data_IF_918207261696
#
_entry.id   IF_918207261696
#
_cell.length_a   1.000
_cell.length_b   1.000
_cell.length_c   1.000
_cell.angle_alpha   90.00
_cell.angle_beta   90.00
_cell.angle_gamma   90.00
#
_symmetry.space_group_name_H-M   'P 1'
#
loop_
_entity.id
_entity.type
_entity.pdbx_description
1 polymer ?
#
# COMPACT_ATOMS: atom_id res chain seq x y z
N UNK A 1 2.77 -13.48 6.09
CA UNK A 1 1.53 -14.13 7.69
C UNK A 1 1.96 -13.00 8.70
N UNK A 2 1.10 -11.83 8.53
CA UNK A 2 1.73 -10.62 9.35
C UNK A 2 0.75 -11.04 10.99
N UNK A 3 1.87 -11.40 12.15
CA UNK A 3 1.21 -12.23 13.34
C UNK A 3 1.16 -10.67 13.92
N UNK A 4 -0.19 -10.26 14.16
CA UNK A 4 -0.25 -9.20 15.61
C UNK A 4 -0.01 -9.75 16.37
N UNK A 5 1.08 -8.79 17.62
CA UNK A 5 1.58 -9.00 18.71
C UNK A 5 0.39 -8.29 19.97
N UNK A 6 0.36 -9.04 20.92
CA UNK A 6 -0.69 -8.55 21.66
C UNK A 6 -0.27 -8.16 22.98
N UNK A 7 -0.17 -6.91 23.50
CA UNK A 7 0.26 -6.76 24.95
C UNK A 7 -0.54 -6.50 25.74
N UNK A 8 -0.71 -7.31 27.01
CA UNK A 8 -1.50 -7.03 27.94
C UNK A 8 -2.81 -8.02 28.29
N UNK A 9 -3.86 -8.02 28.66
CA UNK A 9 -5.07 -8.78 29.07
C UNK A 9 -5.96 -9.19 28.21
N UNK A 10 -5.49 -9.44 26.90
CA UNK A 10 -6.78 -9.90 25.56
C UNK A 10 -7.02 -11.25 25.85
N UNK A 11 -8.34 -11.33 25.53
CA UNK A 11 -9.16 -12.33 25.15
C UNK A 11 -8.62 -12.52 23.79
N UNK A 12 -8.57 -14.07 23.24
CA UNK A 12 -8.18 -14.04 21.96
C UNK A 12 -9.35 -15.47 21.41
N UNK A 13 -10.28 -15.46 20.47
CA UNK A 13 -11.10 -16.32 20.33
C UNK A 13 -11.76 -16.41 18.93
N UNK A 14 -12.61 -17.02 18.68
CA UNK A 14 -12.88 -17.39 17.22
C UNK A 14 -13.78 -15.99 16.56
N UNK A 15 -14.23 -15.03 17.60
CA UNK A 15 -14.86 -14.28 17.23
C UNK A 15 -14.12 -12.34 17.09
N UNK A 16 -12.58 -12.84 17.69
CA UNK A 16 -11.97 -12.19 17.37
C UNK A 16 -10.72 -11.51 18.85
N UNK A 17 -10.46 -10.52 18.85
CA UNK A 17 -9.61 -10.21 20.30
C UNK A 17 -10.80 -9.48 21.16
N UNK A 18 -10.72 -10.17 22.00
CA UNK A 18 -11.84 -8.59 23.07
C UNK A 18 -10.45 -7.94 24.07
N UNK A 19 -10.97 -6.96 24.59
CA UNK A 19 -10.12 -6.15 25.01
C UNK A 19 -10.18 -6.29 27.20
N UNK A 20 -9.23 -6.55 27.51
CA UNK A 20 -9.14 -7.06 28.92
C UNK A 20 -9.56 -5.71 29.99
N UNK A 21 -8.01 -4.73 29.47
CA UNK A 21 -8.15 -4.19 30.34
C UNK A 21 -8.05 -2.41 29.26
N UNK A 22 -7.84 -1.25 30.27
CA UNK A 22 -7.52 0.27 29.34
C UNK A 22 -5.66 0.12 29.98
N UNK A 23 -5.51 0.26 28.73
CA UNK A 23 -4.20 0.21 28.27
C UNK A 23 -3.28 -0.85 27.44
N UNK A 24 -4.45 -1.60 26.89
CA UNK A 24 -4.01 -2.98 26.16
C UNK A 24 -3.44 -2.18 25.29
N UNK A 25 -2.59 -3.39 24.50
CA UNK A 25 -1.96 -3.03 23.16
C UNK A 25 -1.61 -3.99 22.36
N UNK A 26 -2.05 -3.40 21.20
CA UNK A 26 -2.09 -4.49 19.75
C UNK A 26 -1.02 -3.82 18.49
N UNK A 27 0.01 -4.03 18.46
CA UNK A 27 0.58 -3.95 17.15
C UNK A 27 0.82 -5.13 16.18
N UNK A 28 0.35 -4.56 14.86
CA UNK A 28 0.98 -5.13 13.76
C UNK A 28 1.61 -4.91 12.63
N UNK A 29 2.62 -5.45 12.40
CA UNK A 29 3.26 -4.96 11.22
C UNK A 29 2.93 -5.60 9.95
N UNK A 30 2.78 -5.04 8.48
CA UNK A 30 1.72 -5.13 7.35
C UNK A 30 3.58 -4.95 6.54
N UNK A 31 2.64 -5.59 5.09
CA UNK A 31 3.25 -5.00 3.59
C UNK A 31 2.23 -4.61 2.99
N UNK A 32 2.08 -3.21 2.69
CA UNK A 32 1.06 -2.81 1.37
C UNK A 32 1.34 -1.22 1.78
N UNK A 33 -0.28 -1.00 1.28
CA UNK A 33 0.00 0.67 0.78
C UNK A 33 -1.07 1.25 2.14
N UNK A 34 -1.94 0.51 2.71
CA UNK A 34 -2.68 1.05 3.65
C UNK A 34 -3.37 -0.38 4.48
N UNK A 35 -3.97 -0.22 5.68
CA UNK A 35 -4.82 -0.74 6.20
C UNK A 35 -5.90 -0.75 7.25
N UNK A 36 -6.90 -1.19 7.06
CA UNK A 36 -8.27 -1.12 7.79
C UNK A 36 -8.59 -1.71 8.71
N UNK A 37 -8.91 -1.48 9.88
CA UNK A 37 -9.25 -2.60 11.30
C UNK A 37 -11.00 -2.49 10.82
N UNK A 38 -11.51 -3.70 11.24
CA UNK A 38 -13.04 -4.65 11.18
C UNK A 38 -13.32 -4.25 13.12
N UNK A 39 -13.82 -3.34 13.26
CA UNK A 39 -14.42 -3.30 14.54
C UNK A 39 -16.12 -4.09 15.46
N UNK A 40 -16.10 -3.92 16.05
CA UNK A 40 -17.69 -4.39 16.46
C UNK A 40 -18.08 -3.36 17.63
N UNK A 41 -18.73 -2.42 17.35
CA UNK A 41 -19.55 -1.59 17.98
C UNK A 41 -20.85 -2.06 18.56
N UNK A 42 -20.70 -1.31 19.93
CA UNK A 42 -21.78 -1.52 20.67
C UNK A 42 -22.76 -0.53 21.69
N UNK A 43 -23.76 -0.65 22.20
CA UNK A 43 -24.21 1.11 23.07
C UNK A 43 -23.15 1.22 24.38
N UNK A 44 -21.90 1.46 24.41
CA UNK A 44 -20.78 1.48 24.98
C UNK A 44 -19.66 2.17 24.53
N UNK A 45 -19.57 3.15 25.59
CA UNK A 45 -18.18 4.40 25.28
C UNK A 45 -16.97 3.98 25.46
N UNK A 46 -16.56 3.55 24.56
CA UNK A 46 -14.78 2.99 24.02
C UNK A 46 -13.85 3.67 23.06
N UNK A 47 -12.92 4.04 23.54
CA UNK A 47 -11.98 4.18 22.32
C UNK A 47 -10.95 3.44 21.93
N UNK A 48 -10.45 3.18 21.09
CA UNK A 48 -8.99 2.83 20.63
C UNK A 48 -8.37 3.94 19.88
N UNK A 49 -7.29 4.01 20.55
CA UNK A 49 -5.92 5.09 20.07
C UNK A 49 -5.01 4.64 19.41
N UNK A 50 -4.84 5.04 17.60
CA UNK A 50 -4.03 4.42 16.59
C UNK A 50 -3.09 5.02 16.26
N UNK A 51 -1.71 4.63 15.86
CA UNK A 51 -0.73 5.67 15.50
C UNK A 51 -0.20 4.19 14.27
N UNK A 52 0.01 4.61 12.99
CA UNK A 52 0.92 4.11 11.89
C UNK A 52 1.90 4.57 11.96
N UNK A 53 3.09 3.72 12.06
CA UNK A 53 4.55 4.11 11.59
C UNK A 53 4.96 5.00 12.98
N UNK A 54 4.36 5.38 14.03
CA UNK A 54 4.33 6.15 15.56
C UNK A 54 3.69 7.48 15.45
N UNK A 55 2.88 7.85 14.29
CA UNK A 55 2.53 8.80 13.95
C UNK A 55 1.01 8.62 14.29
N UNK A 56 0.34 9.52 14.57
CA UNK A 56 -1.17 9.53 14.62
C UNK A 56 -2.16 8.91 13.11
N UNK A 57 -2.57 7.65 13.42
CA UNK A 57 -3.17 7.39 12.57
C UNK A 57 -3.85 8.50 11.29
N UNK A 58 -3.52 8.59 9.76
CA UNK A 58 -3.82 9.86 9.04
C UNK A 58 -5.24 9.74 8.70
N UNK A 59 -5.62 9.09 8.49
CA UNK A 59 -7.31 8.62 8.10
C UNK A 59 -8.24 8.43 9.23
N UNK A 60 -7.87 8.85 10.57
CA UNK A 60 -9.06 8.80 11.64
C UNK A 60 -8.96 10.29 12.66
N UNK A 61 -9.95 10.81 12.91
CA UNK A 61 -10.14 11.52 13.45
C UNK A 61 -9.75 11.72 14.57
N UNK A 62 -8.41 13.49 14.90
CA UNK A 62 -8.07 13.31 16.39
C UNK A 62 -9.00 13.99 17.38
N UNK A 63 -8.63 13.41 18.59
CA UNK A 63 -8.71 14.51 19.35
C UNK A 63 -8.00 15.97 20.10
N UNK A 64 -8.69 16.59 21.16
CA UNK A 64 -7.56 17.93 21.30
C UNK A 64 -6.56 17.65 21.94
N UNK A 65 -5.57 16.37 22.08
CA UNK A 65 -4.59 16.45 22.37
C UNK A 65 -4.09 15.87 20.79
N UNK A 66 -3.92 15.56 19.75
CA UNK A 66 -3.90 14.96 18.73
C UNK A 66 -3.59 13.42 18.55
N UNK A 67 -4.44 13.09 19.04
CA UNK A 67 -4.43 11.65 19.30
C UNK A 67 -5.71 11.23 18.11
N UNK A 68 -4.91 10.21 17.32
CA UNK A 68 -5.81 9.27 16.16
C UNK A 68 -6.58 8.30 16.75
N UNK A 69 -8.25 8.26 17.12
CA UNK A 69 -8.98 7.45 17.58
C UNK A 69 -10.19 6.73 16.82
N UNK A 70 -10.72 5.30 17.12
CA UNK A 70 -12.18 4.97 16.57
C UNK A 70 -12.68 4.46 17.31
N UNK A 71 -14.09 5.32 17.49
CA UNK A 71 -14.96 4.89 18.52
C UNK A 71 -15.63 3.58 18.22
N UNK A 72 -16.25 3.12 19.52
CA UNK A 72 -16.80 1.75 19.64
C UNK A 72 -18.10 2.03 20.01
N UNK A 73 -18.76 2.63 20.03
CA UNK A 73 -20.02 3.29 20.23
C UNK A 73 -20.88 3.21 19.15
N UNK A 74 -22.16 2.23 19.13
CA UNK A 74 -22.95 2.05 18.21
C UNK A 74 -24.42 2.26 18.97
N UNK A 75 -25.38 2.55 18.74
CA UNK A 75 -26.48 1.82 19.68
C UNK A 75 -27.35 0.80 19.26
N UNK A 76 -27.00 0.91 17.65
CA UNK A 76 -27.53 -0.62 17.07
C UNK A 76 -26.50 -1.86 16.91
N UNK A 77 -25.42 -1.68 17.31
CA UNK A 77 -24.67 -2.76 17.61
C UNK A 77 -24.37 -3.40 16.13
N UNK A 78 -23.22 -2.53 15.36
CA UNK A 78 -22.91 -2.60 14.08
C UNK A 78 -21.17 -3.61 14.15
N UNK A 79 -21.13 -3.93 13.07
CA UNK A 79 -19.83 -4.44 12.84
C UNK A 79 -19.21 -3.53 11.46
N UNK A 80 -18.06 -2.49 11.70
CA UNK A 80 -17.81 -1.85 10.78
C UNK A 80 -16.33 -2.23 10.50
N UNK A 81 -15.69 -1.40 9.34
CA UNK A 81 -14.29 -1.18 8.32
C UNK A 81 -13.92 -0.20 8.50
N UNK A 82 -13.33 0.29 9.64
CA UNK A 82 -12.43 1.43 9.90
C UNK A 82 -11.36 1.51 8.85
N UNK A 83 -10.91 2.45 8.01
CA UNK A 83 -9.86 2.73 7.22
C UNK A 83 -8.70 3.63 8.13
N UNK A 84 -7.54 2.91 8.37
CA UNK A 84 -6.99 3.37 9.85
C UNK A 84 -5.62 4.79 8.88
N UNK A 85 -5.24 3.73 7.63
CA UNK A 85 -4.27 4.39 6.56
C UNK A 85 -4.64 4.34 5.42
N UNK A 86 -4.35 5.29 4.40
CA UNK A 86 -5.01 4.65 2.68
C UNK A 86 -3.68 5.18 2.38
N UNK A 87 -3.23 4.96 0.84
CA UNK A 87 -2.18 5.26 -0.06
C UNK A 87 -0.82 5.73 0.82
N UNK A 88 -0.39 5.04 1.20
CA UNK A 88 0.71 5.01 2.51
C UNK A 88 1.65 4.45 0.96
N UNK A 89 3.16 4.85 1.18
CA UNK A 89 4.05 4.48 0.16
C UNK A 89 4.44 2.83 0.31
N UNK A 90 4.35 1.98 -0.98
CA UNK A 90 4.07 0.18 -0.94
C UNK A 90 5.16 0.02 0.12
N UNK A 91 5.40 -0.97 1.04
CA UNK A 91 6.48 -0.71 2.07
C UNK A 91 5.96 -1.69 3.38
N UNK A 92 7.37 -1.53 4.58
CA UNK A 92 6.93 -2.43 5.12
C UNK A 92 6.01 -1.33 6.82
N UNK A 93 5.13 -1.21 7.24
CA UNK A 93 4.44 -0.66 8.10
C UNK A 93 4.17 -1.05 9.31
N UNK A 94 4.11 -0.26 10.55
CA UNK A 94 3.75 -0.66 11.42
C UNK A 94 2.64 0.19 12.19
N UNK A 95 0.74 -0.14 12.60
CA UNK A 95 0.27 -0.30 13.59
C UNK A 95 0.41 -0.34 14.84
N UNK A 96 -0.17 0.22 15.99
CA UNK A 96 -0.31 0.44 17.00
C UNK A 96 -1.51 0.96 17.24
N UNK A 97 -2.50 -0.23 17.80
CA UNK A 97 -3.57 0.38 18.60
C UNK A 97 -3.31 0.03 19.79
N UNK A 98 -3.97 0.89 20.75
CA UNK A 98 -4.17 0.98 22.66
C UNK A 98 -5.48 0.68 22.88
N UNK A 99 -6.30 0.35 23.17
CA UNK A 99 -7.43 0.09 24.00
C UNK A 99 -7.39 1.13 25.36
N UNK A 100 -8.54 2.12 24.95
CA UNK A 100 -8.78 2.64 26.28
C UNK A 100 -9.93 1.99 27.18
N UNK A 101 -11.04 1.44 26.68
CA UNK A 101 -11.94 0.90 27.51
C UNK A 101 -12.68 -0.13 25.89
N UNK A 102 -13.59 -1.45 26.60
CA UNK A 102 -14.40 -2.06 25.56
C UNK A 102 -14.17 -3.22 26.11
N UNK A 103 -13.89 -3.61 27.34
CA UNK A 103 -14.30 -5.48 27.70
C UNK A 103 -15.38 -5.79 27.51
N UNK A 104 -15.20 -7.71 27.22
CA UNK A 104 -16.19 -8.26 26.82
C UNK A 104 -16.94 -7.94 25.83
N UNK A 105 -16.34 -7.44 25.11
CA UNK A 105 -17.16 -6.37 23.64
C UNK A 105 -16.80 -7.12 22.66
N UNK A 106 -15.71 -8.04 22.32
CA UNK A 106 -14.75 -8.41 20.96
C UNK A 106 -14.66 -7.61 19.89
N UNK A 107 -13.66 -6.44 20.52
CA UNK A 107 -13.91 -5.28 19.69
C UNK A 107 -12.95 -5.16 18.51
N UNK A 108 -12.62 -5.94 18.43
CA UNK A 108 -11.33 -6.18 17.21
C UNK A 108 -11.87 -7.47 16.34
N UNK A 109 -12.15 -7.84 15.30
CA UNK A 109 -12.61 -8.55 14.73
C UNK A 109 -11.74 -8.72 13.25
N UNK A 110 -11.32 -8.35 12.71
CA UNK A 110 -10.07 -8.31 11.45
C UNK A 110 -9.43 -7.33 10.75
N UNK A 111 -8.00 -8.06 10.33
CA UNK A 111 -7.16 -6.51 9.63
C UNK A 111 -7.26 -6.91 8.10
N UNK A 112 -7.27 -5.50 7.56
CA UNK A 112 -7.19 -5.59 5.72
C UNK A 112 -6.67 -5.04 5.81
N UNK A 113 -5.41 -5.14 5.03
CA UNK A 113 -4.47 -4.67 4.15
C UNK A 113 -4.52 -4.63 3.15
N UNK A 114 -4.56 -3.11 2.23
CA UNK A 114 -4.55 -2.89 0.80
C UNK A 114 -3.33 -2.80 0.28
N UNK A 115 -2.83 -3.79 -0.91
CA UNK A 115 -1.88 -3.45 -1.76
C UNK A 115 -2.11 -3.14 -2.72
N UNK A 116 -2.72 -1.99 -3.23
CA UNK A 116 -2.61 -1.56 -4.32
C UNK A 116 -1.02 -0.95 -4.76
N UNK A 117 -0.41 -1.51 -5.44
CA UNK A 117 1.10 -0.78 -6.10
C UNK A 117 0.85 0.45 -6.53
N UNK A 118 1.60 1.49 -6.02
CA UNK A 118 1.51 2.99 -6.86
C UNK A 118 1.37 3.10 -7.93
N UNK A 119 0.35 2.69 -8.78
CA UNK A 119 0.57 2.46 -10.45
C UNK A 119 1.13 4.63 -11.01
N UNK A 120 0.92 5.23 -10.19
CA UNK A 120 1.28 6.67 -10.31
C UNK A 120 2.49 6.80 -10.88
N UNK A 121 3.78 6.60 -9.84
CA UNK A 121 4.82 6.44 -10.54
C UNK A 121 5.23 5.85 -11.67
N UNK A 122 4.76 4.37 -11.89
CA UNK A 122 5.01 4.10 -13.31
C UNK A 122 3.78 4.69 -14.41
N UNK A 123 3.16 5.23 -14.54
CA UNK A 123 2.21 6.03 -15.22
C UNK A 123 3.73 7.39 -15.83
N UNK A 124 3.76 7.72 -15.00
CA UNK A 124 4.34 9.19 -15.32
C UNK A 124 6.07 8.77 -16.12
N UNK A 125 6.36 7.60 -15.45
CA UNK A 125 7.68 6.80 -16.15
C UNK A 125 7.38 6.41 -17.97
N UNK A 126 5.88 5.92 -17.69
CA UNK A 126 5.71 5.66 -19.36
C UNK A 126 5.44 6.72 -20.51
N UNK A 127 4.62 7.61 -19.60
CA UNK A 127 4.44 8.58 -20.33
C UNK A 127 5.57 9.58 -21.12
N UNK A 128 6.57 9.65 -19.94
CA UNK A 128 7.89 10.33 -20.16
C UNK A 128 8.90 9.47 -20.99
N UNK A 129 8.65 7.92 -21.19
CA UNK A 129 8.85 7.47 -22.43
C UNK A 129 8.68 7.32 -23.37
N UNK A 130 6.94 7.55 -23.41
CA UNK A 130 6.71 8.09 -24.80
C UNK A 130 7.10 8.64 -24.98
N UNK A 131 7.05 10.54 -24.26
CA UNK A 131 7.34 11.40 -25.14
C UNK A 131 8.48 11.82 -25.91
N UNK A 132 9.81 10.97 -25.06
CA UNK A 132 10.92 10.94 -25.71
C UNK A 132 10.85 10.13 -26.66
N UNK A 133 10.12 9.21 -27.14
CA UNK A 133 10.00 8.30 -28.58
C UNK A 133 9.19 9.36 -29.27
N UNK A 134 8.34 9.86 -29.09
CA UNK A 134 7.71 10.90 -29.91
C UNK A 134 8.69 11.90 -30.51
N UNK A 135 9.66 12.57 -29.59
CA UNK A 135 10.65 13.05 -30.38
C UNK A 135 11.55 12.57 -30.76
N UNK A 136 12.02 11.47 -30.35
CA UNK A 136 13.28 10.87 -31.32
C UNK A 136 12.10 10.91 -32.64
N UNK A 137 11.33 10.63 -32.53
CA UNK A 137 11.12 9.93 -34.22
C UNK A 137 10.50 11.38 -35.14
N UNK A 138 9.99 12.32 -34.05
CA UNK A 138 9.99 13.56 -34.75
C UNK A 138 11.54 14.18 -35.31
N UNK A 139 12.30 14.21 -34.47
CA UNK A 139 13.86 14.44 -34.63
C UNK A 139 14.27 13.58 -36.23
N UNK A 140 14.04 12.14 -36.30
CA UNK A 140 14.29 11.38 -37.43
C UNK A 140 13.81 11.95 -38.58
N UNK A 141 12.21 11.97 -38.17
CA UNK A 141 11.86 12.48 -39.58
C UNK A 141 12.40 14.10 -40.40
N UNK A 142 12.75 14.99 -38.92
CA UNK A 142 12.65 15.96 -39.79
C UNK A 142 14.82 15.93 -40.04
N UNK A 143 15.48 15.01 -39.03
CA UNK A 143 16.87 14.93 -39.89
C UNK A 143 16.71 14.11 -40.67
N UNK A 144 15.76 13.20 -41.04
CA UNK A 144 16.04 12.31 -42.20
C UNK A 144 15.56 13.03 -44.17
N UNK A 145 15.73 14.34 -44.44
CA UNK A 145 15.37 15.15 -45.29
C UNK A 145 16.82 15.02 -45.11
N UNK A 146 18.33 15.09 -44.83
CA UNK A 146 19.09 14.73 -45.31
C UNK A 146 19.93 13.25 -45.42
N UNK A 147 19.34 12.02 -44.57
CA UNK A 147 20.25 10.72 -44.47
C UNK A 147 19.70 10.27 -46.16
N UNK A 148 20.85 9.88 -46.08
CA UNK A 148 20.94 8.59 -47.14
C UNK A 148 20.57 7.58 -46.65
N UNK A 149 19.12 7.27 -47.00
CA UNK A 149 18.59 5.62 -46.73
C UNK A 149 18.82 4.55 -47.39
N UNK A 150 19.86 4.56 -48.38
CA UNK A 150 21.02 3.23 -48.97
C UNK A 150 21.50 3.01 -48.50
N UNK A 151 22.44 3.71 -47.84
CA UNK A 151 23.63 3.44 -47.13
C UNK A 151 23.01 2.81 -45.67
N UNK A 152 22.06 2.79 -44.94
CA UNK A 152 21.40 2.14 -44.22
C UNK A 152 20.83 0.95 -44.16
N UNK A 153 19.96 1.14 -45.26
CA UNK A 153 19.75 -0.16 -45.85
C UNK A 153 20.71 -1.27 -46.18
N UNK A 154 21.58 -1.06 -46.70
CA UNK A 154 23.10 -1.76 -46.80
C UNK A 154 23.55 -2.32 -44.92
N UNK A 155 23.74 -1.46 -44.30
CA UNK A 155 23.99 -2.01 -43.08
C UNK A 155 23.05 -3.10 -42.51
N UNK A 156 21.81 -2.79 -42.44
CA UNK A 156 20.90 -3.43 -42.00
C UNK A 156 20.83 -5.31 -42.81
N UNK A 157 20.79 -5.18 -44.02
CA UNK A 157 21.07 -6.32 -44.97
C UNK A 157 22.00 -6.91 -44.34
N UNK A 158 23.38 -6.31 -43.94
CA UNK A 158 24.60 -7.80 -43.37
C UNK A 158 24.60 -7.66 -42.56
N UNK A 159 23.75 -7.02 -41.39
CA UNK A 159 23.54 -7.81 -39.96
C UNK A 159 22.57 -8.84 -39.84
N UNK A 160 21.24 -8.74 -40.94
CA UNK A 160 20.67 -9.97 -41.13
C UNK A 160 20.99 -10.86 -41.62
N UNK A 161 22.02 -10.58 -42.19
CA UNK A 161 22.95 -11.78 -43.39
C UNK A 161 23.73 -12.66 -42.18
N UNK A 162 24.18 -11.32 -41.21
CA UNK A 162 25.03 -11.99 -40.33
C UNK A 162 24.42 -12.90 -38.95
N UNK A 163 23.17 -12.74 -38.66
CA UNK A 163 22.60 -13.39 -38.04
C UNK A 163 21.87 -14.33 -38.17
N UNK A 164 21.32 -14.53 -39.49
CA UNK A 164 20.98 -15.34 -40.30
C UNK A 164 22.09 -16.76 -41.23
N UNK A 165 23.25 -16.37 -40.45
CA UNK A 165 24.46 -17.11 -41.43
C UNK A 165 24.95 -17.68 -39.92
N UNK A 166 24.00 -18.04 -38.38
CA UNK A 166 24.20 -18.54 -37.14
C UNK A 166 25.72 -18.10 -36.84
N UNK A 167 25.99 -16.44 -37.11
CA UNK A 167 27.10 -16.00 -36.11
C UNK A 167 28.21 -16.47 -35.84
N UNK A 168 28.72 -17.60 -35.99
CA UNK A 168 30.54 -18.34 -36.21
C UNK A 168 31.38 -17.46 -36.02
N UNK A 169 31.01 -16.93 -34.74
CA UNK A 169 33.18 -16.56 -33.88
C UNK A 169 33.99 -17.69 -34.39
N UNK A 170 34.95 -17.64 -35.56
CA UNK A 170 36.24 -18.70 -35.24
C UNK A 170 37.27 -18.32 -33.97
N UNK A 171 37.29 -19.46 -32.79
CA UNK A 171 38.02 -18.94 -32.05
C UNK A 171 39.68 -19.15 -32.85
#
# INVERSE_FOLDING_TARGET
TSLADFEGTWTLGPQGADIGQSGDRVTLAFEGTGIALTVRRGPYRAFLFVTVDGEPAPALPRDREGRAYVVLYDPLAAVATVPLAENLPYGQHTVEVIAERGWGQWALADWRVANQPDTTTDVVRYAALGLLGIVGLALAIFSGRRVDWGRLGQGFIKVWNWLREGGQVAL
#
